data_IF_405946121148
#
_entry.id   IF_405946121148
#
_cell.length_a   1.000
_cell.length_b   1.000
_cell.length_c   1.000
_cell.angle_alpha   90.00
_cell.angle_beta   90.00
_cell.angle_gamma   90.00
#
_symmetry.space_group_name_H-M   'P 1'
#
loop_
_entity.id
_entity.type
_entity.pdbx_description
1 polymer ?
#
# COMPACT_ATOMS: atom_id res chain seq x y z
N UNK A 1 76.82 2.56 -20.73
CA UNK A 1 76.27 0.88 -21.82
C UNK A 1 75.24 1.58 -22.82
N UNK A 2 75.70 1.88 -23.86
CA UNK A 2 74.22 2.23 -24.86
C UNK A 2 73.22 1.12 -24.93
N UNK A 3 72.09 1.51 -24.39
CA UNK A 3 70.98 0.69 -25.17
C UNK A 3 70.87 0.99 -26.46
N UNK A 4 70.79 0.03 -27.46
CA UNK A 4 71.21 -0.02 -28.85
C UNK A 4 69.59 0.70 -29.34
N UNK A 5 69.16 1.40 -30.25
CA UNK A 5 68.32 1.80 -30.66
C UNK A 5 67.26 0.61 -31.43
N UNK A 6 67.97 -0.30 -31.56
CA UNK A 6 67.27 -1.93 -31.85
C UNK A 6 66.42 -2.18 -30.76
N UNK A 7 66.94 -1.88 -29.89
CA UNK A 7 66.11 -2.94 -28.96
C UNK A 7 64.72 -2.02 -28.21
N UNK A 8 64.75 -0.84 -28.42
CA UNK A 8 63.86 -0.23 -27.49
C UNK A 8 62.35 -0.13 -28.38
N UNK A 9 62.93 0.03 -30.18
CA UNK A 9 61.74 -0.02 -31.18
C UNK A 9 60.92 -1.08 -31.21
N UNK A 10 61.38 -2.47 -30.86
CA UNK A 10 60.19 -3.45 -30.80
C UNK A 10 59.72 -3.36 -29.73
N UNK A 11 59.90 -2.92 -28.66
CA UNK A 11 59.03 -2.95 -27.10
C UNK A 11 58.33 -1.50 -27.01
N UNK A 12 58.70 -0.94 -27.89
CA UNK A 12 57.94 0.30 -28.18
C UNK A 12 56.18 0.43 -29.23
N UNK A 13 56.80 -0.82 -29.87
CA UNK A 13 55.70 -1.07 -30.90
C UNK A 13 54.57 -2.34 -30.01
N UNK A 14 55.76 -3.09 -29.76
CA UNK A 14 54.83 -4.06 -28.55
C UNK A 14 53.74 -3.37 -28.05
N UNK A 15 54.29 -2.63 -27.16
CA UNK A 15 53.41 -1.73 -25.97
C UNK A 15 52.33 -0.84 -27.09
N UNK A 16 52.48 -0.37 -28.08
CA UNK A 16 51.88 0.27 -28.79
C UNK A 16 50.63 -0.78 -29.47
N UNK A 17 50.96 -1.94 -29.79
CA UNK A 17 49.73 -2.51 -30.03
C UNK A 17 49.30 -3.14 -29.04
N UNK A 18 48.91 -3.21 -27.92
CA UNK A 18 48.59 -4.22 -26.73
C UNK A 18 47.84 -2.46 -26.42
N UNK A 19 48.08 -1.33 -26.27
CA UNK A 19 47.22 -0.30 -26.08
C UNK A 19 45.78 -0.08 -26.80
N UNK A 20 46.40 0.02 -28.27
CA UNK A 20 45.76 0.35 -29.02
C UNK A 20 44.62 -1.29 -29.29
N UNK A 21 44.92 -2.37 -29.01
CA UNK A 21 44.30 -3.78 -28.90
C UNK A 21 42.69 -3.30 -27.66
N UNK A 22 43.68 -2.72 -26.50
CA UNK A 22 42.97 -2.70 -25.42
C UNK A 22 41.81 -1.46 -25.02
N UNK A 23 42.13 -0.14 -25.65
CA UNK A 23 41.21 0.93 -26.63
C UNK A 23 40.51 0.27 -27.39
N UNK A 24 40.70 -0.84 -28.58
CA UNK A 24 39.19 -1.13 -29.53
C UNK A 24 38.89 -1.88 -29.23
N UNK A 25 39.10 -3.05 -27.65
CA UNK A 25 38.12 -3.87 -27.02
C UNK A 25 37.04 -3.15 -26.36
N UNK A 26 37.58 -2.07 -25.31
CA UNK A 26 37.09 -1.03 -25.10
C UNK A 26 35.88 -0.19 -25.50
N UNK A 27 36.29 -0.47 -26.89
CA UNK A 27 35.34 0.66 -27.59
C UNK A 27 34.02 -0.31 -28.50
N UNK A 28 34.47 -1.82 -28.69
CA UNK A 28 33.66 -2.29 -28.81
C UNK A 28 32.56 -3.43 -28.01
N UNK A 29 33.29 -3.71 -26.60
CA UNK A 29 32.91 -3.44 -25.04
C UNK A 29 31.77 -2.48 -24.73
N UNK A 30 31.79 -1.30 -25.13
CA UNK A 30 30.92 0.17 -25.30
C UNK A 30 29.96 -0.10 -26.07
N UNK A 31 29.85 -0.67 -27.42
CA UNK A 31 28.99 -0.58 -28.53
C UNK A 31 27.66 -1.21 -28.40
N UNK A 32 28.50 -2.49 -27.72
CA UNK A 32 26.97 -3.75 -27.16
C UNK A 32 26.10 -3.29 -26.48
N UNK A 33 26.87 -2.06 -25.50
CA UNK A 33 25.83 -1.78 -24.19
C UNK A 33 24.82 -0.58 -25.16
N UNK A 34 25.23 -0.01 -26.16
CA UNK A 34 24.34 0.78 -26.88
C UNK A 34 23.83 0.59 -28.03
N UNK A 35 23.61 -0.88 -28.32
CA UNK A 35 22.80 -1.54 -29.26
C UNK A 35 21.76 -2.37 -28.35
N UNK A 36 21.13 -2.66 -27.63
CA UNK A 36 20.15 -2.85 -26.34
C UNK A 36 19.20 -1.66 -26.31
N UNK A 37 19.41 -0.79 -26.63
CA UNK A 37 18.09 0.03 -26.10
C UNK A 37 17.97 1.44 -27.52
N UNK A 38 17.04 1.14 -28.92
CA UNK A 38 15.95 1.57 -29.16
C UNK A 38 16.19 1.05 -30.93
N UNK A 39 14.76 0.63 -31.33
CA UNK A 39 14.18 0.24 -32.24
C UNK A 39 12.94 -0.70 -32.58
N UNK A 40 11.68 0.95 -33.32
CA UNK A 40 10.29 -0.23 -33.23
C UNK A 40 9.92 -0.80 -33.75
N UNK A 41 8.63 -1.04 -33.56
CA UNK A 41 7.46 -1.62 -34.70
C UNK A 41 7.45 -3.17 -34.90
N UNK A 42 6.38 -4.14 -34.72
CA UNK A 42 4.91 -4.12 -35.23
C UNK A 42 3.76 -4.54 -34.79
N UNK A 43 2.81 -4.69 -34.44
CA UNK A 43 1.18 -5.11 -34.47
C UNK A 43 1.21 -6.40 -33.22
N UNK A 44 0.19 -5.77 -32.39
CA UNK A 44 -0.77 -6.68 -31.77
C UNK A 44 -0.72 -7.19 -30.41
N UNK A 45 -1.85 -6.75 -29.70
CA UNK A 45 -2.44 -7.60 -28.07
C UNK A 45 -1.63 -6.35 -26.86
N UNK A 46 -2.64 -5.86 -26.44
CA UNK A 46 -2.93 -5.46 -25.03
C UNK A 46 -1.72 -4.79 -24.13
N UNK A 47 -2.12 -3.50 -24.39
CA UNK A 47 -2.13 -2.95 -23.50
C UNK A 47 -2.58 -3.02 -22.40
N UNK A 48 -2.33 -3.52 -21.25
CA UNK A 48 -3.21 -3.66 -20.21
C UNK A 48 -2.46 -2.60 -19.23
N UNK A 49 -3.90 -1.61 -19.56
CA UNK A 49 -3.49 -0.49 -19.01
C UNK A 49 -3.42 -0.70 -17.11
N UNK A 50 -1.90 -0.11 -16.75
CA UNK A 50 -1.37 0.43 -15.56
C UNK A 50 -2.30 1.47 -15.84
N UNK A 51 -3.59 2.11 -15.40
CA UNK A 51 -4.44 3.35 -14.88
C UNK A 51 -3.83 3.61 -13.30
N UNK A 52 -2.85 5.03 -13.66
CA UNK A 52 -1.89 5.58 -12.37
C UNK A 52 -3.48 6.12 -11.26
N UNK A 53 -4.17 5.17 -10.89
CA UNK A 53 -4.55 5.32 -9.73
C UNK A 53 -4.12 6.26 -8.91
N UNK A 54 -4.71 7.55 -8.76
CA UNK A 54 -4.51 8.76 -7.99
C UNK A 54 -5.02 8.08 -6.30
N UNK A 55 -3.76 8.02 -5.85
CA UNK A 55 -4.08 7.03 -4.30
C UNK A 55 -4.05 8.33 -3.21
N UNK A 56 -4.78 8.42 -1.96
CA UNK A 56 -4.82 9.60 -1.05
C UNK A 56 -3.54 8.81 -0.05
N UNK A 57 -3.41 7.50 0.54
CA UNK A 57 -2.55 7.20 0.76
C UNK A 57 -0.82 7.21 0.55
N UNK A 58 -0.35 7.76 0.27
CA UNK A 58 1.05 8.22 -0.12
C UNK A 58 1.82 7.34 0.60
N UNK A 59 2.05 8.34 1.88
CA UNK A 59 2.95 8.11 2.94
C UNK A 59 2.00 7.49 4.21
N UNK A 60 2.39 6.20 4.61
CA UNK A 60 2.05 5.66 5.94
C UNK A 60 2.62 6.34 7.22
N UNK A 61 3.60 7.34 7.41
CA UNK A 61 3.96 8.26 8.39
C UNK A 61 2.73 9.64 8.23
N UNK A 62 2.14 9.91 7.21
CA UNK A 62 1.82 11.06 6.96
C UNK A 62 0.20 11.12 7.62
N UNK A 63 -0.50 12.02 7.60
CA UNK A 63 -2.09 12.17 8.32
C UNK A 63 -2.75 13.14 7.45
N UNK A 64 -3.42 12.56 6.79
CA UNK A 64 -4.15 12.92 5.99
C UNK A 64 -5.91 13.47 6.55
N UNK A 65 -6.39 14.51 6.54
CA UNK A 65 -7.51 15.33 6.93
C UNK A 65 -8.36 14.65 6.08
N UNK A 66 -9.42 13.82 6.44
CA UNK A 66 -10.59 13.64 5.80
C UNK A 66 -12.11 14.26 6.05
N UNK A 67 -12.67 14.97 5.26
CA UNK A 67 -13.94 15.31 5.91
C UNK A 67 -15.04 14.64 6.05
N UNK A 68 -15.58 14.04 7.00
CA UNK A 68 -17.03 13.71 6.77
C UNK A 68 -18.22 13.70 6.02
N UNK A 69 -18.56 12.95 4.79
CA UNK A 69 -19.28 13.48 4.13
C UNK A 69 -20.33 13.15 4.21
N UNK A 70 -20.84 11.78 5.02
CA UNK A 70 -22.15 11.41 5.39
C UNK A 70 -22.07 10.26 6.78
N UNK A 71 -22.98 10.51 7.70
CA UNK A 71 -23.13 9.74 8.20
C UNK A 71 -24.47 8.95 8.29
N UNK A 72 -24.79 7.27 8.36
CA UNK A 72 -25.78 6.86 7.91
C UNK A 72 -25.85 5.41 9.56
N UNK A 73 -27.38 5.84 10.03
CA UNK A 73 -27.60 5.01 11.31
C UNK A 73 -27.74 3.62 10.80
N UNK A 74 -27.20 1.89 11.02
CA UNK A 74 -27.46 1.17 10.10
C UNK A 74 -28.31 0.38 11.61
N UNK A 75 -27.88 0.51 13.07
CA UNK A 75 -28.70 -0.52 14.11
C UNK A 75 -28.43 0.60 15.33
N UNK A 76 -28.62 0.40 16.21
CA UNK A 76 -29.02 1.05 17.39
C UNK A 76 -27.38 1.52 18.31
N UNK A 77 -26.79 0.83 17.46
CA UNK A 77 -25.14 1.17 18.42
C UNK A 77 -24.18 1.33 17.15
N UNK A 78 -24.60 1.20 16.09
CA UNK A 78 -23.64 1.17 14.67
C UNK A 78 -23.94 2.10 13.79
N UNK A 79 -22.69 2.86 13.30
CA UNK A 79 -22.88 3.73 12.36
C UNK A 79 -21.90 3.65 10.96
N UNK A 80 -22.68 3.85 9.68
CA UNK A 80 -21.70 3.45 8.76
C UNK A 80 -21.17 5.34 8.05
N UNK A 81 -19.90 5.58 8.58
CA UNK A 81 -19.18 7.18 8.18
C UNK A 81 -18.18 6.79 6.94
N UNK A 82 -18.84 7.72 5.86
CA UNK A 82 -18.20 8.29 4.76
C UNK A 82 -17.39 8.96 5.06
N UNK A 83 -16.19 9.06 4.50
CA UNK A 83 -14.99 10.22 4.55
C UNK A 83 -14.78 10.77 2.72
N UNK A 84 -14.77 11.69 2.53
CA UNK A 84 -14.69 12.35 1.49
C UNK A 84 -12.70 11.64 1.07
N UNK A 85 -12.72 11.38 0.26
CA UNK A 85 -11.08 11.22 -0.50
C UNK A 85 -10.65 13.28 -1.29
N UNK A 86 -9.41 13.06 -1.52
CA UNK A 86 -9.06 14.46 -2.32
C UNK A 86 -9.89 15.12 -3.24
N UNK A 87 -9.77 14.23 -4.47
CA UNK A 87 -10.81 13.83 -5.85
C UNK A 87 -11.72 12.88 -5.71
N UNK A 88 -12.88 13.13 -6.24
CA UNK A 88 -13.78 11.87 -6.81
C UNK A 88 -12.93 10.69 -7.20
N UNK A 89 -11.92 10.74 -7.97
CA UNK A 89 -11.17 10.04 -8.98
C UNK A 89 -10.02 9.58 -7.85
N UNK A 90 -10.12 9.69 -6.61
CA UNK A 90 -8.87 8.83 -6.16
C UNK A 90 -9.33 7.77 -5.57
N UNK A 91 -8.73 6.87 -5.09
CA UNK A 91 -8.45 5.66 -4.25
C UNK A 91 -7.51 5.80 -2.87
N UNK A 92 -7.99 4.89 -2.02
CA UNK A 92 -7.30 5.08 -0.32
C UNK A 92 -6.30 4.80 -0.74
N UNK A 93 -6.38 3.75 -1.58
CA UNK A 93 -4.75 2.87 -1.65
C UNK A 93 -4.62 1.71 -0.80
N UNK A 94 -5.45 1.06 -0.23
CA UNK A 94 -5.23 0.54 1.22
C UNK A 94 -5.00 -1.59 0.70
N UNK A 95 -3.42 -1.76 0.74
CA UNK A 95 -3.50 -3.35 -0.07
C UNK A 95 -4.58 -3.93 1.46
N UNK A 96 -5.30 -5.44 0.67
CA UNK A 96 -5.90 -6.05 1.25
C UNK A 96 -5.22 -7.01 2.20
N UNK A 97 -5.78 -7.18 3.36
CA UNK A 97 -5.27 -7.48 4.85
C UNK A 97 -4.61 -6.57 5.68
N UNK A 98 -4.37 -5.24 5.05
CA UNK A 98 -4.17 -3.73 6.26
C UNK A 98 -4.98 -2.80 6.61
N UNK A 99 -4.57 -2.41 7.23
CA UNK A 99 -5.73 -0.90 8.06
C UNK A 99 -5.08 0.02 7.79
N UNK A 100 -6.04 1.14 8.22
CA UNK A 100 -5.87 2.38 8.75
C UNK A 100 -5.97 2.87 10.27
N UNK A 101 -5.19 4.19 10.65
CA UNK A 101 -5.17 4.68 12.05
C UNK A 101 -5.84 5.79 11.69
N UNK A 102 -6.92 5.93 12.74
CA UNK A 102 -7.35 7.28 12.85
C UNK A 102 -7.24 7.89 13.89
N UNK A 103 -6.65 8.75 13.92
CA UNK A 103 -6.06 10.02 15.09
C UNK A 103 -6.83 11.23 15.57
N UNK A 104 -7.67 11.23 17.06
CA UNK A 104 -8.31 12.71 17.21
C UNK A 104 -7.21 13.48 18.39
N UNK A 105 -7.66 14.54 18.82
CA UNK A 105 -7.84 14.42 20.64
C UNK A 105 -8.78 14.87 20.72
N UNK A 106 -9.05 14.05 22.46
CA UNK A 106 -10.43 13.71 22.54
C UNK A 106 -9.88 14.15 23.83
N UNK A 107 -10.64 15.32 24.87
CA UNK A 107 -10.54 15.71 25.87
C UNK A 107 -8.54 16.17 25.63
N UNK A 108 -7.64 16.21 25.33
CA UNK A 108 -6.64 16.79 25.39
C UNK A 108 -5.55 15.36 25.18
N UNK A 109 -6.50 14.23 24.96
CA UNK A 109 -5.67 13.39 25.22
C UNK A 109 -5.52 12.69 23.59
N UNK A 110 -4.63 12.26 22.65
CA UNK A 110 -4.49 11.88 21.33
C UNK A 110 -4.76 10.71 21.52
N UNK A 111 -6.00 9.90 20.66
CA UNK A 111 -6.04 8.95 20.57
C UNK A 111 -6.07 8.72 19.20
N UNK A 112 -5.35 7.32 19.35
CA UNK A 112 -5.32 6.65 17.97
C UNK A 112 -5.91 5.08 17.77
N UNK A 113 -6.48 4.73 16.79
CA UNK A 113 -7.23 3.84 16.54
C UNK A 113 -7.23 3.43 15.43
N UNK A 114 -6.48 2.08 15.36
CA UNK A 114 -6.92 1.09 14.32
C UNK A 114 -8.77 0.52 13.65
N UNK A 115 -8.71 1.06 12.27
CA UNK A 115 -9.77 0.77 11.65
C UNK A 115 -9.84 -0.01 10.07
N UNK A 116 -9.64 -0.92 9.95
CA UNK A 116 -9.97 -1.63 8.64
C UNK A 116 -11.52 -0.77 7.28
N UNK A 117 -11.31 -0.13 6.75
CA UNK A 117 -12.44 0.45 5.84
C UNK A 117 -13.33 -0.62 5.62
N UNK A 118 -14.40 -0.56 4.89
CA UNK A 118 -14.85 -1.97 4.25
C UNK A 118 -15.08 -1.33 2.60
N UNK A 119 -14.99 -0.02 2.67
CA UNK A 119 -14.90 0.05 0.70
C UNK A 119 -13.65 -0.47 0.31
N UNK A 120 -13.55 -0.92 -0.95
CA UNK A 120 -12.02 -1.64 -1.71
C UNK A 120 -12.12 -0.65 -2.45
N UNK A 121 -10.38 -0.78 -3.44
CA UNK A 121 -10.21 0.06 -4.21
C UNK A 121 -10.91 0.79 -5.59
N UNK A 122 -11.66 -0.19 -5.65
CA UNK A 122 -12.55 0.02 -6.47
C UNK A 122 -13.76 1.28 -6.24
N UNK A 123 -14.18 1.92 -5.55
CA UNK A 123 -14.77 2.45 -4.74
C UNK A 123 -13.99 3.82 -4.92
N UNK A 124 -14.29 5.01 -5.66
CA UNK A 124 -13.39 5.94 -6.04
C UNK A 124 -14.29 7.38 -5.21
N UNK A 125 -13.14 8.38 -4.85
CA UNK A 125 -14.12 9.52 -3.87
C UNK A 125 -13.87 9.43 -2.41
N UNK A 126 -14.38 8.06 -2.20
CA UNK A 126 -14.62 7.92 -0.80
C UNK A 126 -14.33 6.57 -0.06
N UNK A 127 -14.91 6.99 1.36
CA UNK A 127 -14.26 5.89 2.03
C UNK A 127 -14.92 5.74 3.41
N UNK A 128 -15.46 4.07 3.08
CA UNK A 128 -16.63 3.67 4.70
C UNK A 128 -16.19 3.17 5.50
N UNK A 129 -16.32 3.50 6.50
CA UNK A 129 -16.36 3.33 7.82
C UNK A 129 -17.33 2.60 8.60
N UNK A 130 -17.58 1.47 9.05
CA UNK A 130 -18.44 1.06 9.70
C UNK A 130 -18.20 0.61 11.17
N UNK A 131 -18.59 1.50 12.50
CA UNK A 131 -18.30 1.48 13.74
C UNK A 131 -19.51 1.07 14.53
N UNK A 132 -18.71 0.44 15.72
CA UNK A 132 -19.81 0.06 16.82
C UNK A 132 -19.67 1.04 17.53
N UNK A 133 -20.54 1.88 18.26
CA UNK A 133 -20.86 3.18 18.54
C UNK A 133 -20.66 2.56 20.27
N UNK A 134 -19.73 2.51 21.49
CA UNK A 134 -19.81 2.02 22.39
C UNK A 134 -20.15 3.38 23.45
N UNK A 135 -21.68 3.35 23.79
CA UNK A 135 -21.97 4.17 24.64
C UNK A 135 -21.69 4.55 26.24
N UNK A 136 -21.27 5.40 27.10
CA UNK A 136 -21.27 5.56 28.20
C UNK A 136 -22.39 4.59 29.33
N UNK A 137 -22.00 4.32 30.39
CA UNK A 137 -23.00 3.81 30.61
C UNK A 137 -23.84 2.82 30.40
N UNK A 138 -23.52 2.03 29.68
CA UNK A 138 -24.10 1.24 28.96
C UNK A 138 -23.60 -0.32 29.86
N UNK A 139 -22.30 -0.83 29.71
CA UNK A 139 -21.36 -1.41 30.11
C UNK A 139 -20.98 -1.68 31.68
N UNK A 140 -21.47 -2.54 32.60
CA UNK A 140 -21.00 -2.19 34.13
C UNK A 140 -19.01 -2.50 33.99
N UNK A 141 -18.85 -3.00 33.49
CA UNK A 141 -17.32 -3.51 33.22
C UNK A 141 -16.66 -1.70 32.95
N UNK A 142 -17.28 -1.52 31.58
CA UNK A 142 -16.65 0.08 30.97
C UNK A 142 -17.67 1.23 31.23
N UNK A 143 -17.33 2.05 32.47
CA UNK A 143 -18.42 3.07 32.33
C UNK A 143 -18.25 4.18 31.35
N UNK A 144 -17.10 4.22 31.03
CA UNK A 144 -16.49 5.48 30.43
C UNK A 144 -17.02 5.22 28.92
N UNK A 145 -17.25 4.12 28.32
CA UNK A 145 -17.27 3.53 26.96
C UNK A 145 -16.20 4.14 25.96
N UNK A 146 -16.39 3.94 24.94
CA UNK A 146 -15.46 4.15 23.91
C UNK A 146 -14.89 5.56 23.45
N UNK A 147 -13.69 5.93 23.51
CA UNK A 147 -13.20 7.34 23.45
C UNK A 147 -13.64 7.78 22.06
N UNK A 148 -13.02 6.81 21.15
CA UNK A 148 -12.79 7.29 19.80
C UNK A 148 -14.01 7.17 19.16
N UNK A 149 -15.09 6.03 19.74
CA UNK A 149 -16.45 5.82 18.53
C UNK A 149 -17.47 6.72 19.26
N UNK A 150 -17.69 7.04 20.39
CA UNK A 150 -18.05 8.63 20.73
C UNK A 150 -17.94 9.68 19.81
N UNK A 151 -16.42 9.83 20.18
CA UNK A 151 -15.96 10.90 19.34
C UNK A 151 -16.76 11.05 17.66
N UNK A 152 -16.38 9.93 17.05
CA UNK A 152 -16.63 10.02 15.51
C UNK A 152 -18.56 9.76 15.76
N UNK A 153 -19.16 9.51 16.90
CA UNK A 153 -20.93 9.58 16.77
C UNK A 153 -21.04 11.28 17.21
N UNK A 154 -19.94 11.95 17.48
CA UNK A 154 -20.32 13.37 17.50
C UNK A 154 -19.74 14.38 17.00
N UNK A 155 -19.04 14.00 15.70
CA UNK A 155 -18.86 14.75 14.75
C UNK A 155 -19.95 15.20 13.39
N UNK A 156 -20.16 16.51 12.68
CA UNK A 156 -20.93 16.91 11.99
C UNK A 156 -20.79 16.19 10.71
N UNK A 157 -21.41 16.41 10.02
CA UNK A 157 -20.58 16.49 8.25
C UNK A 157 -20.30 17.61 8.08
N UNK A 158 -19.39 17.11 7.42
CA UNK A 158 -18.12 18.04 7.19
C UNK A 158 -17.09 18.52 7.96
N UNK A 159 -16.71 17.82 9.26
CA UNK A 159 -15.66 17.97 10.27
C UNK A 159 -14.63 16.53 9.32
N UNK A 160 -13.43 17.17 9.78
CA UNK A 160 -12.63 16.35 9.19
C UNK A 160 -11.48 15.64 10.37
N UNK A 161 -11.29 14.62 9.84
CA UNK A 161 -10.50 13.73 11.12
C UNK A 161 -9.01 13.14 10.38
N UNK A 162 -7.96 12.52 11.04
CA UNK A 162 -6.97 12.33 10.72
C UNK A 162 -6.91 11.05 10.52
N UNK A 163 -6.74 10.61 8.89
CA UNK A 163 -6.59 9.37 8.55
C UNK A 163 -4.75 9.16 8.33
N UNK A 164 -4.19 7.90 8.43
CA UNK A 164 -2.86 7.74 8.42
C UNK A 164 -2.53 5.94 8.17
N UNK A 165 -2.24 5.86 7.21
CA UNK A 165 -2.09 4.46 6.75
C UNK A 165 -1.44 4.48 5.42
N UNK A 166 -1.15 2.82 5.22
CA UNK A 166 -1.53 1.50 4.96
C UNK A 166 -0.75 1.00 6.24
N UNK A 167 -1.26 0.44 7.05
CA UNK A 167 -0.58 0.04 8.04
C UNK A 167 -1.19 -1.65 8.28
N UNK A 168 -0.33 -2.64 8.70
CA UNK A 168 -0.53 -4.23 8.51
C UNK A 168 1.00 -5.02 8.32
N UNK A 169 0.42 -6.12 8.84
CA UNK A 169 2.05 -7.10 8.87
C UNK A 169 1.47 -8.50 7.90
N UNK A 170 0.28 -8.16 7.45
CA UNK A 170 -0.64 -8.88 6.49
C UNK A 170 -0.96 -8.39 5.18
N UNK A 171 -0.12 -9.06 4.00
CA UNK A 171 -0.97 -8.17 2.96
C UNK A 171 -1.80 -9.61 1.90
N UNK A 172 -2.56 -9.88 1.65
CA UNK A 172 -2.79 -10.72 0.37
C UNK A 172 -2.00 -9.93 -0.62
N UNK A 173 -1.94 -11.05 -1.69
CA UNK A 173 -1.40 -10.58 -3.02
C UNK A 173 -2.32 -11.74 -4.14
N UNK A 174 -3.49 -11.84 -3.83
CA UNK A 174 -4.09 -12.41 -5.13
C UNK A 174 -3.56 -14.06 -5.20
N UNK A 175 -3.88 -15.01 -5.54
CA UNK A 175 -3.57 -16.36 -6.21
C UNK A 175 -3.50 -17.47 -4.85
N UNK A 176 -4.02 -17.06 -3.41
CA UNK A 176 -3.91 -17.80 -2.73
C UNK A 176 -2.10 -17.41 -1.56
N UNK A 177 -1.45 -16.29 -2.58
CA UNK A 177 -0.35 -15.74 -1.98
C UNK A 177 -0.85 -14.84 -1.05
N UNK A 178 0.33 -14.75 0.46
CA UNK A 178 0.13 -13.87 1.46
C UNK A 178 1.76 -13.56 1.76
N UNK A 179 2.05 -12.12 1.94
CA UNK A 179 3.26 -11.90 2.49
C UNK A 179 2.86 -11.31 3.76
N UNK A 180 3.39 -11.99 4.93
CA UNK A 180 3.36 -12.12 6.37
C UNK A 180 4.32 -11.87 7.12
N UNK A 181 4.69 -10.47 7.52
CA UNK A 181 5.59 -10.24 8.44
C UNK A 181 5.37 -10.85 9.29
N UNK A 182 6.65 -11.29 10.32
CA UNK A 182 6.76 -11.79 12.11
C UNK A 182 6.51 -10.45 12.97
N UNK A 183 7.87 -10.00 12.72
CA UNK A 183 8.14 -8.69 13.44
C UNK A 183 7.91 -7.32 12.58
N UNK A 184 7.78 -6.10 12.84
CA UNK A 184 7.85 -5.15 11.89
C UNK A 184 8.82 -4.81 11.02
N UNK A 185 10.03 -5.23 11.94
CA UNK A 185 11.46 -5.06 10.91
C UNK A 185 11.74 -6.03 9.85
N UNK A 186 11.14 -7.10 10.32
CA UNK A 186 11.32 -8.31 9.67
C UNK A 186 11.26 -8.75 7.92
N UNK A 187 11.75 -9.07 6.64
CA UNK A 187 11.97 -8.91 5.79
C UNK A 187 10.12 -9.94 5.70
N UNK A 188 9.20 -9.87 4.46
CA UNK A 188 7.69 -10.12 4.28
C UNK A 188 8.75 -11.50 4.07
N UNK A 189 7.61 -12.37 4.00
CA UNK A 189 7.56 -14.12 3.58
C UNK A 189 6.55 -14.35 3.22
N UNK A 190 6.85 -14.98 2.06
CA UNK A 190 5.24 -15.38 1.14
C UNK A 190 5.09 -16.27 1.93
N UNK A 191 3.80 -17.09 1.99
CA UNK A 191 2.98 -18.29 2.40
C UNK A 191 1.97 -18.16 1.16
N UNK A 192 1.64 -19.43 1.05
CA UNK A 192 0.78 -19.84 -0.37
C UNK A 192 -0.52 -20.95 0.67
N UNK A 193 -1.35 -20.58 0.53
CA UNK A 193 -2.23 -21.31 0.56
C UNK A 193 -3.70 -21.93 -0.18
N UNK A 194 -4.20 -22.51 -0.53
CA UNK A 194 -5.39 -23.19 -0.84
C UNK A 194 -6.14 -23.01 -0.14
N UNK A 195 -6.50 -22.92 1.23
CA UNK A 195 -7.38 -22.99 2.33
C UNK A 195 -7.07 -21.82 3.38
N UNK A 196 -7.78 -21.51 3.55
CA UNK A 196 -7.96 -20.17 4.61
C UNK A 196 -8.82 -20.18 5.40
N UNK A 197 -8.85 -20.48 7.24
CA UNK A 197 -9.48 -20.29 7.52
C UNK A 197 -9.81 -19.37 8.62
N UNK A 198 -11.12 -18.31 8.66
CA UNK A 198 -11.42 -17.40 9.32
C UNK A 198 -12.34 -17.54 10.72
N UNK A 199 -11.66 -17.13 12.03
CA UNK A 199 -12.19 -16.74 12.76
C UNK A 199 -12.11 -15.36 13.58
N UNK A 200 -13.60 -14.94 13.18
CA UNK A 200 -13.46 -13.56 14.32
C UNK A 200 -14.49 -13.52 14.88
N UNK A 201 -14.00 -12.38 16.16
CA UNK A 201 -14.90 -12.27 17.07
C UNK A 201 -15.85 -11.17 16.35
N UNK A 202 -17.32 -10.70 17.62
CA UNK A 202 -18.26 -10.18 17.70
C UNK A 202 -18.29 -8.63 16.27
N UNK A 203 -17.00 -8.39 17.17
CA UNK A 203 -16.38 -6.62 16.77
C UNK A 203 -16.02 -6.64 15.43
N UNK A 204 -15.17 -7.84 15.22
CA UNK A 204 -14.24 -8.11 13.79
C UNK A 204 -15.30 -8.86 12.64
N UNK A 205 -17.07 -9.58 13.05
CA UNK A 205 -17.45 -10.29 12.36
C UNK A 205 -17.78 -9.29 10.79
N UNK A 206 -17.57 -8.10 10.94
CA UNK A 206 -18.67 -7.59 9.81
C UNK A 206 -17.24 -6.76 8.90
N UNK A 207 -15.89 -7.09 9.07
CA UNK A 207 -14.93 -7.61 8.05
C UNK A 207 -15.32 -8.72 7.74
N UNK A 208 -15.42 -9.97 8.30
CA UNK A 208 -15.78 -11.13 7.86
C UNK A 208 -16.67 -11.34 6.65
N UNK A 209 -17.74 -10.72 6.80
CA UNK A 209 -19.08 -10.71 5.58
C UNK A 209 -18.91 -10.31 4.02
N UNK A 210 -17.60 -9.39 4.17
CA UNK A 210 -17.40 -8.70 2.71
C UNK A 210 -16.00 -9.98 2.49
N UNK A 211 -15.29 -10.46 3.41
CA UNK A 211 -14.39 -11.85 3.14
C UNK A 211 -15.65 -13.16 2.70
N UNK A 212 -16.68 -13.39 3.25
CA UNK A 212 -17.67 -14.06 2.48
C UNK A 212 -18.41 -13.60 1.43
N UNK A 213 -18.32 -12.46 0.97
CA UNK A 213 -18.92 -11.98 -0.74
C UNK A 213 -17.05 -12.33 -1.65
N UNK A 214 -15.88 -12.48 -0.64
CA UNK A 214 -14.89 -12.73 -1.69
C UNK A 214 -14.99 -14.73 -1.76
N UNK A 215 -15.46 -14.87 -0.91
CA UNK A 215 -16.33 -16.70 -1.35
C UNK A 215 -17.35 -16.82 -2.46
N UNK A 216 -18.12 -15.22 -2.88
CA UNK A 216 -18.91 -15.65 -4.08
C UNK A 216 -18.41 -15.25 -4.99
N UNK A 217 -17.32 -14.01 -5.08
CA UNK A 217 -16.88 -13.30 -6.38
C UNK A 217 -15.71 -14.32 -7.20
N UNK A 218 -15.38 -15.26 -6.21
CA UNK A 218 -14.23 -16.39 -6.76
C UNK A 218 -14.97 -17.47 -7.58
N UNK A 219 -16.03 -17.68 -7.51
CA UNK A 219 -16.91 -18.86 -8.15
C UNK A 219 -17.88 -18.44 -9.26
N UNK A 220 -17.66 -17.16 -9.74
CA UNK A 220 -18.04 -16.53 -10.88
C UNK A 220 -16.52 -16.01 -12.31
#
# INVERSE_FOLDING_TARGET
MAVTVNQVVPVAVGVLVVVAGALLANYLLKKDKSKSGGGKSSGGDAKKAASSQLRTLMDPQEKYMLPLIEKEELSHDTRRFRFGLHSGEHVLGLPVGQHIHLSATINEELVIRAYTPVSCDDDKGFVDLVVKVYKKGVHPKFPEGGKMSQHLESLAIGDRIAFRGPSGRLQYLGGGKFSIKKLRKDPAQIYEADKVSLIAGECCLRLSRRLYLFRWRLWM
#
